data_IF_870730686217
#
_entry.id   IF_870730686217
#
_cell.length_a   1.000
_cell.length_b   1.000
_cell.length_c   1.000
_cell.angle_alpha   90.00
_cell.angle_beta   90.00
_cell.angle_gamma   90.00
#
_symmetry.space_group_name_H-M   'P 1'
#
loop_
_entity.id
_entity.type
_entity.pdbx_description
1 polymer ?
#
# COMPACT_ATOMS: atom_id res chain seq x y z
N UNK A 1 15.60 7.70 -11.34
CA UNK A 1 14.85 7.61 -10.83
C UNK A 1 15.45 8.22 -9.06
N UNK A 2 14.51 8.75 -8.43
CA UNK A 2 14.99 9.93 -7.58
C UNK A 2 14.79 9.10 -6.19
N UNK A 3 14.32 8.00 -5.61
CA UNK A 3 14.34 8.00 -4.25
C UNK A 3 15.43 7.38 -3.93
N UNK A 4 16.31 7.29 -2.48
CA UNK A 4 16.58 6.30 -1.88
C UNK A 4 16.13 5.68 -0.79
N UNK A 5 16.57 4.15 -0.59
CA UNK A 5 16.30 3.85 0.87
C UNK A 5 17.24 3.91 1.54
N UNK A 6 17.02 4.00 2.85
CA UNK A 6 17.77 4.52 4.01
C UNK A 6 17.15 3.72 5.01
N UNK A 7 18.81 3.26 5.45
CA UNK A 7 18.60 2.04 6.00
C UNK A 7 20.27 2.19 7.17
N UNK A 8 19.93 2.95 8.58
CA UNK A 8 21.33 2.96 9.48
C UNK A 8 22.09 1.65 9.87
N UNK A 9 22.86 2.00 9.59
CA UNK A 9 23.99 1.34 9.50
C UNK A 9 24.20 0.23 11.10
N UNK A 10 24.14 -1.22 11.19
CA UNK A 10 23.26 -2.17 12.58
C UNK A 10 22.53 -2.01 13.03
N UNK A 11 21.49 -1.51 12.16
CA UNK A 11 20.04 -1.88 12.14
C UNK A 11 19.91 -3.44 11.56
N UNK A 12 18.29 -3.91 11.94
CA UNK A 12 18.70 -5.17 11.64
C UNK A 12 17.87 -5.23 10.49
N UNK A 13 17.90 -6.16 9.22
CA UNK A 13 17.21 -5.65 7.75
C UNK A 13 16.27 -5.32 7.70
N UNK A 14 15.48 -4.66 7.21
CA UNK A 14 14.06 -4.42 6.97
C UNK A 14 13.36 -5.67 6.29
N UNK A 15 12.76 -6.01 5.87
CA UNK A 15 11.57 -7.18 5.41
C UNK A 15 10.21 -7.07 5.11
N UNK A 16 10.14 -6.63 4.01
CA UNK A 16 8.84 -6.45 3.23
C UNK A 16 8.17 -5.04 3.39
N UNK A 17 9.27 -4.12 4.06
CA UNK A 17 9.14 -2.64 4.00
C UNK A 17 10.49 -1.66 3.88
N UNK A 18 10.76 -0.22 3.83
CA UNK A 18 11.67 0.11 3.81
C UNK A 18 11.79 0.99 5.17
N UNK A 19 12.95 1.18 6.08
CA UNK A 19 12.45 2.36 7.19
C UNK A 19 12.52 3.82 6.80
N UNK A 20 13.32 4.19 6.03
CA UNK A 20 12.86 5.12 5.25
C UNK A 20 13.41 5.34 3.81
N UNK A 21 12.50 6.67 3.34
CA UNK A 21 13.07 6.68 1.61
C UNK A 21 13.53 8.16 1.86
N UNK A 22 14.29 8.18 1.12
CA UNK A 22 14.83 9.95 0.82
C UNK A 22 14.27 10.42 -0.92
N UNK A 23 13.69 10.94 -0.90
CA UNK A 23 12.95 11.89 -1.92
C UNK A 23 13.53 13.26 -2.64
N UNK A 24 13.22 13.43 -3.82
CA UNK A 24 13.08 14.88 -4.20
C UNK A 24 12.26 14.55 -5.54
N UNK A 25 12.00 16.11 -6.04
CA UNK A 25 10.95 16.09 -7.64
C UNK A 25 9.86 16.13 -7.02
N UNK A 26 8.71 15.94 -7.91
CA UNK A 26 7.31 16.20 -7.43
C UNK A 26 6.65 15.25 -7.26
N UNK A 27 5.90 15.52 -5.73
CA UNK A 27 5.48 14.33 -4.99
C UNK A 27 3.98 13.97 -5.38
N UNK A 28 3.85 12.97 -5.67
CA UNK A 28 1.76 12.73 -5.31
C UNK A 28 1.28 12.08 -4.33
N UNK A 29 0.20 12.25 -3.67
CA UNK A 29 -0.26 12.64 -2.48
C UNK A 29 -1.92 11.97 -2.92
N UNK A 30 -1.55 10.04 -2.48
CA UNK A 30 -2.82 9.51 -2.38
C UNK A 30 -3.60 9.66 -1.75
N UNK A 31 -4.60 9.55 -1.68
CA UNK A 31 -5.51 9.41 -0.98
C UNK A 31 -6.32 8.18 -0.56
N UNK A 32 -6.86 8.27 1.12
CA UNK A 32 -7.28 6.90 1.14
C UNK A 32 -8.29 6.15 -0.07
N UNK A 33 -7.65 4.61 0.02
CA UNK A 33 -7.83 3.65 -1.40
C UNK A 33 -8.98 2.55 -0.85
N UNK A 34 -9.84 2.24 -0.86
CA UNK A 34 -10.73 0.83 -0.09
C UNK A 34 -10.56 0.03 -1.41
N UNK A 35 -11.20 -1.18 -0.83
CA UNK A 35 -11.17 -2.62 -1.69
C UNK A 35 -12.84 -1.93 -2.84
N UNK A 36 -13.05 -1.09 -3.09
CA UNK A 36 -13.97 -1.11 -4.16
C UNK A 36 -13.48 -0.72 -5.82
N UNK A 37 -14.22 -1.03 -6.63
CA UNK A 37 -13.69 -0.72 -8.18
C UNK A 37 -14.25 0.92 -8.07
N UNK A 38 -13.96 1.07 -9.72
CA UNK A 38 -14.34 2.74 -10.17
C UNK A 38 -15.56 2.61 -10.59
N UNK A 39 -16.69 1.99 -9.95
CA UNK A 39 -18.08 2.41 -9.98
C UNK A 39 -18.19 2.03 -8.15
N UNK A 40 -17.08 2.22 -7.17
CA UNK A 40 -17.74 2.21 -5.96
C UNK A 40 -18.63 1.41 -5.76
N UNK A 41 -17.83 0.00 -5.96
CA UNK A 41 -19.05 -1.35 -5.53
C UNK A 41 -17.79 -2.32 -5.90
N UNK A 42 -18.15 -2.84 -4.27
CA UNK A 42 -17.15 -4.33 -3.91
C UNK A 42 -17.34 -5.32 -4.34
N UNK A 43 -16.63 -5.83 -5.25
CA UNK A 43 -16.75 -7.03 -5.62
C UNK A 43 -16.08 -8.59 -4.78
N UNK A 44 -15.00 -7.76 -4.13
CA UNK A 44 -14.94 -8.66 -3.16
C UNK A 44 -15.02 -8.51 -2.09
N UNK A 45 -15.66 -9.33 -0.45
CA UNK A 45 -16.18 -9.04 0.60
C UNK A 45 -14.77 -9.88 1.54
N UNK A 46 -13.69 -10.40 0.89
CA UNK A 46 -12.51 -11.42 1.37
C UNK A 46 -11.48 -10.27 1.75
N UNK A 47 -10.71 -9.81 2.57
CA UNK A 47 -9.55 -9.28 2.88
C UNK A 47 -8.85 -9.06 1.96
N UNK A 48 -8.29 -9.99 1.35
CA UNK A 48 -6.96 -10.67 0.44
C UNK A 48 -7.68 -10.00 -1.14
N UNK A 49 -9.13 -10.19 -1.43
CA UNK A 49 -9.53 -9.46 -2.49
C UNK A 49 -9.34 -8.19 -2.16
N UNK A 50 -9.84 -7.44 -1.38
CA UNK A 50 -10.14 -6.01 -0.96
C UNK A 50 -8.95 -5.34 -1.16
N UNK A 51 -7.71 -6.07 -0.77
CA UNK A 51 -6.75 -5.82 -0.59
C UNK A 51 -5.84 -5.78 -1.88
N UNK A 52 -5.98 -6.72 -2.49
CA UNK A 52 -5.64 -6.53 -3.58
C UNK A 52 -6.64 -5.42 -4.93
N UNK A 53 -7.64 -5.48 -4.86
CA UNK A 53 -8.21 -4.20 -5.49
C UNK A 53 -8.02 -2.87 -5.00
N UNK A 54 -7.45 -2.67 -3.84
CA UNK A 54 -7.13 -1.40 -2.97
C UNK A 54 -5.36 -1.28 -3.77
N UNK A 55 -4.50 -2.13 -3.87
CA UNK A 55 -3.28 -1.76 -4.21
C UNK A 55 -3.64 -1.09 -5.82
N UNK A 56 -4.13 -1.84 -6.69
CA UNK A 56 -4.90 -1.70 -7.94
C UNK A 56 -5.60 -0.56 -7.90
N UNK A 57 -6.45 0.04 -7.36
CA UNK A 57 -6.53 1.16 -7.68
C UNK A 57 -5.70 2.14 -6.99
N UNK A 58 -4.58 2.17 -6.18
CA UNK A 58 -3.37 3.04 -6.33
C UNK A 58 -2.83 3.26 -7.00
N UNK A 59 -1.91 1.82 -7.87
CA UNK A 59 -1.56 1.47 -9.24
C UNK A 59 -2.25 2.49 -9.94
N UNK A 60 -2.91 2.39 -10.33
CA UNK A 60 -4.10 3.18 -11.56
C UNK A 60 -4.08 4.66 -11.17
N UNK A 61 -3.90 5.30 -10.15
CA UNK A 61 -3.99 6.54 -9.83
C UNK A 61 -2.42 7.14 -10.39
N UNK A 62 -1.60 6.07 -9.33
CA UNK A 62 -0.25 6.83 -9.89
C UNK A 62 0.05 6.60 -11.21
N UNK A 63 -0.55 5.61 -11.79
CA UNK A 63 -0.02 5.41 -13.87
C UNK A 63 -0.62 7.13 -13.89
N UNK A 64 -1.74 7.34 -13.80
CA UNK A 64 -2.70 8.47 -14.06
C UNK A 64 -1.99 9.77 -14.20
N UNK A 65 -0.98 9.74 -12.89
CA UNK A 65 -0.18 11.26 -12.78
C UNK A 65 1.27 11.03 -13.45
N UNK A 66 1.60 9.42 -14.48
CA UNK A 66 2.25 9.45 -15.09
C UNK A 66 3.46 8.86 -14.73
N UNK A 67 3.57 7.95 -13.34
CA UNK A 67 4.70 7.20 -12.51
C UNK A 67 4.43 6.08 -12.42
N UNK A 68 4.91 4.72 -11.66
CA UNK A 68 5.03 3.71 -11.70
C UNK A 68 4.98 3.24 -10.31
N UNK A 69 4.60 1.93 -10.16
CA UNK A 69 4.22 1.78 -8.28
C UNK A 69 5.71 1.98 -7.81
N UNK A 70 7.45 1.45 -8.61
CA UNK A 70 8.27 2.00 -7.78
C UNK A 70 8.64 3.28 -7.63
N UNK A 71 7.52 4.32 -7.89
CA UNK A 71 7.89 5.90 -7.26
C UNK A 71 7.02 5.62 -5.95
N UNK A 72 6.30 4.74 -5.92
CA UNK A 72 6.00 4.52 -4.11
C UNK A 72 6.64 4.64 -3.57
N UNK A 73 6.89 5.86 -2.33
CA UNK A 73 7.96 6.00 -1.61
C UNK A 73 7.23 5.51 0.06
N UNK A 74 5.68 5.39 0.47
CA UNK A 74 5.28 5.13 1.71
C UNK A 74 3.66 4.62 1.44
N UNK A 75 3.44 3.95 2.05
CA UNK A 75 2.30 3.22 2.19
C UNK A 75 1.51 3.67 3.65
N UNK A 76 0.34 3.42 4.04
CA UNK A 76 0.16 2.89 5.12
C UNK A 76 -1.16 2.23 5.24
N UNK A 77 -1.23 1.23 5.90
CA UNK A 77 -2.61 0.63 5.79
C UNK A 77 -3.02 0.67 6.98
N UNK A 78 -4.56 0.72 6.98
CA UNK A 78 -5.62 0.65 8.29
C UNK A 78 -6.29 -0.29 8.22
N UNK A 79 -6.29 -1.21 8.80
CA UNK A 79 -7.24 -2.88 8.63
C UNK A 79 -7.72 -2.59 9.48
N UNK A 80 -8.78 -3.50 10.11
CA UNK A 80 -10.25 -3.58 11.10
C UNK A 80 -10.03 -4.83 11.53
N UNK A 81 -9.33 -5.54 11.25
CA UNK A 81 -8.97 -7.30 11.95
C UNK A 81 -7.18 -7.45 11.68
N UNK A 82 -6.78 -7.74 12.89
CA UNK A 82 -5.35 -8.08 13.29
C UNK A 82 -5.27 -9.45 13.26
N UNK A 83 -6.46 -9.92 13.77
CA UNK A 83 -6.03 -11.56 13.51
C UNK A 83 -5.84 -12.16 12.46
N UNK A 84 -7.48 -11.71 11.27
CA UNK A 84 -7.08 -11.89 10.05
C UNK A 84 -5.74 -11.61 8.94
N UNK A 85 -5.41 -10.30 9.61
CA UNK A 85 -3.80 -10.30 8.60
C UNK A 85 -2.79 -11.11 9.09
N UNK A 86 -2.89 -11.17 10.75
CA UNK A 86 -1.72 -12.42 10.70
C UNK A 86 -1.37 -13.49 10.59
N UNK A 87 -3.32 -14.00 10.37
CA UNK A 87 -3.16 -15.51 10.26
C UNK A 87 -2.74 -15.55 8.52
N UNK A 88 -3.00 -14.73 7.74
CA UNK A 88 -3.00 -14.64 5.98
C UNK A 88 -1.54 -13.83 5.56
N UNK A 89 -0.66 -13.95 6.26
CA UNK A 89 0.45 -13.41 6.24
C UNK A 89 1.04 -13.82 4.45
N UNK A 90 0.77 -15.14 4.35
CA UNK A 90 1.34 -15.67 2.90
C UNK A 90 0.71 -15.02 2.12
N UNK A 91 -1.07 -14.71 1.85
CA UNK A 91 -1.51 -14.30 1.05
C UNK A 91 -1.45 -13.42 0.78
N UNK A 92 -1.21 -12.59 1.86
CA UNK A 92 -0.82 -11.04 1.96
C UNK A 92 0.16 -10.72 0.95
N UNK A 93 1.24 -11.62 1.37
CA UNK A 93 2.65 -11.20 0.46
C UNK A 93 2.25 -11.57 -1.31
N UNK A 94 1.44 -12.40 -1.16
CA UNK A 94 1.21 -13.08 -2.39
C UNK A 94 0.51 -11.89 -3.34
N UNK A 95 -0.46 -11.46 -2.78
CA UNK A 95 -1.41 -10.57 -3.27
C UNK A 95 -0.86 -8.98 -3.55
N UNK A 96 0.18 -9.32 -2.80
CA UNK A 96 1.03 -7.72 -2.36
C UNK A 96 1.86 -7.68 -3.91
N UNK A 97 2.38 -8.91 -4.18
CA UNK A 97 3.49 -8.95 -5.04
C UNK A 97 3.29 -9.03 -6.96
N UNK A 98 1.66 -9.94 -6.15
CA UNK A 98 0.78 -9.40 -7.63
C UNK A 98 0.33 -8.28 -8.39
N UNK A 99 0.78 -7.12 -7.31
CA UNK A 99 0.25 -5.97 -8.11
C UNK A 99 1.69 -4.91 -8.21
N UNK A 100 2.29 -5.18 -6.85
CA UNK A 100 3.63 -3.54 -6.64
C UNK A 100 4.78 -4.46 -7.15
N UNK A 101 4.97 -5.93 -7.40
CA UNK A 101 6.29 -6.74 -7.54
C UNK A 101 6.80 -6.55 -5.86
N UNK A 102 8.06 -7.19 -6.23
CA UNK A 102 9.23 -6.90 -5.18
C UNK A 102 9.34 -5.48 -4.78
N UNK A 103 8.75 -4.42 -4.79
CA UNK A 103 8.87 -2.73 -4.40
C UNK A 103 8.08 -2.73 -3.05
N UNK A 104 9.21 -2.52 -1.93
CA UNK A 104 9.00 -2.12 -0.45
C UNK A 104 9.13 -0.72 -0.12
N UNK A 105 8.19 -0.20 0.06
CA UNK A 105 8.67 1.50 0.36
C UNK A 105 8.52 1.27 1.83
N UNK A 106 8.78 2.29 2.59
CA UNK A 106 8.36 2.79 3.60
C UNK A 106 7.07 2.57 4.27
N UNK A 107 6.47 1.74 4.96
CA UNK A 107 5.04 1.07 5.36
C UNK A 107 4.95 1.18 6.95
N UNK A 108 3.32 1.54 7.07
CA UNK A 108 3.14 1.07 8.74
C UNK A 108 1.86 0.33 8.39
N UNK A 109 1.54 -0.61 9.40
CA UNK A 109 0.22 -1.10 8.87
C UNK A 109 -0.56 -1.03 10.67
N UNK A 110 -1.60 -0.47 10.85
CA UNK A 110 -2.04 -0.27 11.81
C UNK A 110 -3.58 -0.74 12.27
N UNK A 111 -4.06 -1.06 13.07
CA UNK A 111 -5.39 -1.97 13.33
C UNK A 111 -6.70 -0.24 13.97
N UNK A 112 -7.73 -0.22 13.05
CA UNK A 112 -8.45 0.97 13.22
C UNK A 112 -9.79 0.21 13.83
N UNK A 113 -10.80 0.98 14.66
CA UNK A 113 -11.74 0.43 14.95
C UNK A 113 -12.40 0.46 13.80
N UNK A 114 -12.56 0.74 12.72
CA UNK A 114 -13.61 0.76 11.82
C UNK A 114 -13.13 1.39 10.61
N UNK A 115 -13.43 1.80 9.80
CA UNK A 115 -13.57 2.45 7.96
C UNK A 115 -15.11 3.12 7.98
N UNK A 116 -15.11 3.75 7.10
CA UNK A 116 -16.08 4.81 6.84
C UNK A 116 -17.22 3.87 6.60
N UNK A 117 -16.72 3.13 5.01
CA UNK A 117 -17.59 2.41 4.40
C UNK A 117 -17.61 0.76 4.89
N UNK A 118 -19.11 0.69 5.65
CA UNK A 118 -18.63 -0.45 6.30
C UNK A 118 -18.91 -1.70 5.70
N UNK A 119 -18.22 -1.90 4.29
CA UNK A 119 -18.15 -3.20 3.64
C UNK A 119 -16.60 -3.28 3.66
N UNK A 120 -15.80 -2.22 3.80
CA UNK A 120 -14.50 -1.85 4.10
C UNK A 120 -13.55 -2.62 4.89
N UNK A 121 -12.49 -3.46 4.77
CA UNK A 121 -12.07 -4.50 5.28
C UNK A 121 -10.52 -3.72 5.54
N UNK A 122 -10.05 -2.89 4.78
CA UNK A 122 -9.00 -2.14 4.14
C UNK A 122 -8.99 -1.19 4.01
N UNK A 123 -8.37 0.50 3.88
CA UNK A 123 -7.97 1.17 3.29
C UNK A 123 -6.49 1.77 3.30
N UNK A 124 -5.75 2.03 2.20
CA UNK A 124 -4.46 2.45 1.98
C UNK A 124 -4.04 3.75 1.77
N UNK A 125 -3.54 4.40 2.05
CA UNK A 125 -2.91 5.87 1.48
C UNK A 125 -2.03 5.61 0.93
N UNK A 126 -1.30 6.43 -0.27
CA UNK A 126 0.27 6.45 -0.69
C UNK A 126 0.73 7.59 -0.45
N UNK A 127 2.24 7.56 -0.85
CA UNK A 127 2.70 8.62 -1.45
C UNK A 127 3.60 8.34 -2.48
N UNK A 128 3.67 8.97 -3.53
CA UNK A 128 4.78 8.73 -4.62
C UNK A 128 5.61 9.76 -4.99
N UNK A 129 7.13 9.73 -5.03
CA UNK A 129 7.87 10.76 -5.67
C UNK A 129 8.37 10.64 -6.79
N UNK A 130 7.62 11.42 -8.42
CA UNK A 130 7.77 11.37 -9.44
C UNK A 130 9.02 12.65 -9.93
N UNK A 131 9.67 12.13 -11.01
CA UNK A 131 10.83 13.39 -11.14
C UNK A 131 10.25 14.69 -10.64
#
# INVERSE_FOLDING_TARGET
MPSKHIQPEGWAPAKGYANGMLTKGRTLHVGGQIGWNRDQVFESHDFIGQMEQTLQNIAEIVAEAGGEVTDIVRLTWFITDKREYLARQKEVGQAYRRVFGRHFPAMSVVVVAGLIEDEALIEIEATAQLD
#
